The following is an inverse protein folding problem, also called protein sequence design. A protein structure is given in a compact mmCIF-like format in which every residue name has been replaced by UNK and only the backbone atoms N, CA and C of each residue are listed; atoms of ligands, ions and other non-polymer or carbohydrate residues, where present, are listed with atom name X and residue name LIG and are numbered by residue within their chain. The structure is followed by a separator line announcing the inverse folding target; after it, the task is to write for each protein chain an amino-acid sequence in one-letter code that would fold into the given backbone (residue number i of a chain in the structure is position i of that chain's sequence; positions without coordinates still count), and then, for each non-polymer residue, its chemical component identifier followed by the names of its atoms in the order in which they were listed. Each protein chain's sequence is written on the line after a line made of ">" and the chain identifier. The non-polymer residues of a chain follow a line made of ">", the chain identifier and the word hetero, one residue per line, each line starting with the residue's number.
data_IF_613515150903
#
_entry.id   IF_613515150903
#
_cell.length_a   1.000
_cell.length_b   1.000
_cell.length_c   1.000
_cell.angle_alpha   90.00
_cell.angle_beta   90.00
_cell.angle_gamma   90.00
#
_symmetry.space_group_name_H-M   'P 1'
#
loop_
_entity.id
_entity.type
_entity.pdbx_description
1 polymer ?
#
# COMPACT_ATOMS: atom_id res chain seq x y z
N UNK A 1 0.97 6.86 10.09
CA UNK A 1 2.20 6.88 8.89
C UNK A 1 3.08 5.55 9.62
N UNK A 2 3.12 4.69 10.52
CA UNK A 2 4.00 4.04 10.95
C UNK A 2 3.04 2.41 10.54
N UNK A 3 1.88 2.40 11.16
CA UNK A 3 1.04 1.41 10.35
C UNK A 3 1.00 0.70 8.71
N UNK A 4 1.21 1.88 8.04
CA UNK A 4 1.08 1.97 6.51
C UNK A 4 2.34 1.70 6.21
N UNK A 5 3.64 1.78 7.05
CA UNK A 5 4.81 1.74 6.28
C UNK A 5 5.18 0.03 6.83
N UNK A 6 4.80 -0.44 7.77
CA UNK A 6 4.63 -1.73 8.55
C UNK A 6 3.92 -2.81 7.25
N UNK A 7 2.39 -1.66 7.05
CA UNK A 7 2.24 -2.96 5.31
C UNK A 7 2.64 -2.94 4.38
N UNK A 8 3.41 -1.94 4.01
CA UNK A 8 4.02 -2.21 2.22
C UNK A 8 5.26 -2.89 2.73
N UNK A 9 6.07 -2.57 3.90
CA UNK A 9 7.49 -3.62 4.55
C UNK A 9 6.73 -4.90 3.95
N UNK A 10 6.07 -5.42 4.80
CA UNK A 10 5.40 -6.62 5.19
C UNK A 10 4.68 -7.38 3.91
N UNK A 11 4.53 -6.44 3.18
CA UNK A 11 3.32 -7.02 2.10
C UNK A 11 3.99 -7.32 0.69
N UNK A 12 4.87 -6.21 0.77
CA UNK A 12 5.88 -6.20 -0.97
C UNK A 12 7.52 -6.20 -0.84
N UNK A 13 7.48 -6.80 0.59
CA UNK A 13 8.60 -7.27 1.11
C UNK A 13 10.14 -6.07 0.51
N UNK A 14 9.55 -4.90 0.80
CA UNK A 14 10.85 -3.01 0.80
C UNK A 14 10.93 -3.28 1.93
N UNK A 15 12.14 -2.20 1.48
CA UNK A 15 12.82 -1.43 2.80
C UNK A 15 12.58 -0.40 2.77
N UNK A 16 12.61 0.15 3.90
CA UNK A 16 11.59 1.57 4.25
C UNK A 16 11.61 2.13 5.39
N UNK A 17 11.68 3.57 5.63
CA UNK A 17 11.98 4.15 7.07
C UNK A 17 10.82 5.10 6.78
N UNK A 18 10.36 5.54 6.00
CA UNK A 18 9.07 6.30 5.41
C UNK A 18 8.24 5.81 4.29
N UNK A 19 6.73 6.19 4.50
CA UNK A 19 6.34 5.57 3.00
C UNK A 19 6.09 6.15 2.14
N UNK A 20 6.59 7.07 1.66
CA UNK A 20 7.46 7.37 0.41
C UNK A 20 8.72 6.51 -0.06
N UNK A 21 8.93 6.62 1.34
CA UNK A 21 10.67 5.58 0.83
C UNK A 21 10.31 4.39 0.21
N UNK A 22 9.09 3.81 1.19
CA UNK A 22 8.73 2.51 0.67
C UNK A 22 8.32 2.25 -0.52
N UNK A 23 7.05 3.32 -1.06
CA UNK A 23 6.38 3.09 -1.86
C UNK A 23 7.23 3.47 -3.37
N UNK A 24 8.47 4.35 -3.15
CA UNK A 24 9.47 4.26 -3.87
C UNK A 24 9.93 3.37 -4.45
N UNK A 25 10.43 2.21 -3.96
CA UNK A 25 10.59 0.99 -3.78
C UNK A 25 10.24 -0.20 -4.46
N UNK A 26 9.07 -0.16 -4.69
CA UNK A 26 7.70 -1.05 -5.33
C UNK A 26 8.12 -1.19 -6.48
N UNK A 27 8.20 -2.52 -6.91
CA UNK A 27 7.98 -2.48 -8.67
C UNK A 27 6.44 -1.84 -9.30
N UNK A 28 6.54 -1.91 -10.28
CA UNK A 28 5.50 -1.37 -11.09
C UNK A 28 4.39 -2.69 -11.08
N UNK A 29 4.20 -3.44 -11.05
CA UNK A 29 3.46 -4.45 -10.62
C UNK A 29 3.02 -4.32 -9.23
N UNK A 30 3.78 -4.35 -8.20
CA UNK A 30 3.78 -3.73 -7.09
C UNK A 30 2.72 -2.50 -6.37
N UNK A 31 3.08 -1.75 -7.33
CA UNK A 31 2.15 -0.18 -7.11
C UNK A 31 0.80 -0.52 -7.92
N UNK A 32 0.42 -1.18 -9.39
CA UNK A 32 -0.50 -0.93 -9.83
C UNK A 32 -1.33 -2.22 -8.33
N UNK A 33 -0.74 -3.09 -8.00
CA UNK A 33 -1.65 -4.13 -6.92
C UNK A 33 -1.58 -3.14 -5.49
N UNK A 34 -1.09 -2.81 -5.12
CA UNK A 34 -1.09 -1.45 -4.20
C UNK A 34 -2.25 -0.76 -4.66
N UNK A 35 -2.53 0.10 -5.40
CA UNK A 35 -3.27 1.31 -5.87
C UNK A 35 -5.11 0.47 -5.71
N UNK A 36 -5.04 -0.79 -6.66
CA UNK A 36 -5.95 -1.55 -6.54
C UNK A 36 -7.27 -2.36 -5.61
N UNK A 37 -5.69 -2.16 -4.13
CA UNK A 37 -5.76 -3.14 -2.59
C UNK A 37 -6.56 -1.91 -2.24
N UNK A 38 -6.20 -0.47 -2.45
CA UNK A 38 -6.74 0.59 -2.11
C UNK A 38 -8.19 0.99 -2.45
N UNK A 39 -8.38 0.80 -3.61
CA UNK A 39 -9.91 1.01 -4.37
C UNK A 39 -10.42 0.16 -3.47
N UNK A 40 -10.30 -1.40 -4.03
CA UNK A 40 -11.39 -2.29 -3.32
C UNK A 40 -11.57 -1.97 -2.14
N UNK A 41 -10.79 -1.38 -1.33
CA UNK A 41 -11.16 -1.27 0.10
C UNK A 41 -12.12 0.04 0.24
N UNK A 42 -11.79 0.76 -0.67
CA UNK A 42 -12.58 2.01 -0.32
C UNK A 42 -13.92 1.68 -0.99
N UNK A 43 -14.00 0.70 -2.02
CA UNK A 43 -15.40 1.07 -2.75
C UNK A 43 -16.29 0.04 -1.57
N UNK A 44 -15.82 -0.68 -0.69
CA UNK A 44 -16.46 -1.46 0.50
C UNK A 44 -16.19 -0.67 1.59
N UNK A 45 -16.02 -0.06 1.60
CA UNK A 45 -16.08 1.56 2.98
C UNK A 45 -17.61 2.02 2.40
N UNK A 46 -17.43 2.70 0.82
CA UNK A 46 -18.55 3.24 0.41
C UNK A 46 -19.53 2.45 0.36
N UNK A 47 -19.86 0.98 0.00
CA UNK A 47 -21.45 0.25 0.09
C UNK A 47 -22.04 0.28 1.65
N UNK A 48 -20.91 0.72 2.99
CA UNK A 48 -21.54 0.36 4.39
C UNK A 48 -21.98 1.50 4.66
N UNK A 49 -21.88 2.65 3.60
CA UNK A 49 -22.63 4.25 3.77
C UNK A 49 -23.97 4.38 3.52
#
# INVERSE_FOLDING_TARGET
>A
DDTMLTFIISQYKVSGTSVTGALNKLTREQAEDFVNQINTRLEKQLELI
#
